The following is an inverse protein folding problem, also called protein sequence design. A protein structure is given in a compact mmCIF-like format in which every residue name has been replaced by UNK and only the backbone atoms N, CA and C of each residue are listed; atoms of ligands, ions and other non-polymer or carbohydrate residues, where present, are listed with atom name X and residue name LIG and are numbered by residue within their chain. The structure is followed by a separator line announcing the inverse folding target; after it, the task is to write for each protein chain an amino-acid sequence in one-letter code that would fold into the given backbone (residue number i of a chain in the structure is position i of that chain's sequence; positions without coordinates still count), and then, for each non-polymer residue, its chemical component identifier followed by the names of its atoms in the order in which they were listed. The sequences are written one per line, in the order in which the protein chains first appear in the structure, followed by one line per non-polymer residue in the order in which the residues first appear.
data_IF_597336744249
#
_entry.id   IF_597336744249
#
_cell.length_a   1.000
_cell.length_b   1.000
_cell.length_c   1.000
_cell.angle_alpha   90.00
_cell.angle_beta   90.00
_cell.angle_gamma   90.00
#
_symmetry.space_group_name_H-M   'P 1'
#
loop_
_entity.id
_entity.type
_entity.pdbx_description
1 polymer ?
#
# COMPACT_ATOMS: atom_id res chain seq x y z
N UNK A 1 -12.66 -2.74 7.65
CA UNK A 1 -11.82 -1.19 6.92
C UNK A 1 -10.29 -1.11 6.82
N UNK A 2 -9.35 -0.89 6.04
CA UNK A 2 -8.05 -1.10 5.93
C UNK A 2 -7.65 -0.10 6.77
N UNK A 3 -6.76 -0.54 8.00
CA UNK A 3 -6.35 0.04 9.53
C UNK A 3 -4.79 0.84 8.91
N UNK A 4 -3.91 -0.11 8.48
CA UNK A 4 -2.41 -0.04 8.32
C UNK A 4 -2.36 -0.60 6.97
N UNK A 5 -1.42 -0.17 6.15
CA UNK A 5 -0.85 -0.36 5.14
C UNK A 5 0.92 -0.47 5.41
N UNK A 6 1.82 -1.03 5.34
CA UNK A 6 2.56 -1.35 5.56
C UNK A 6 3.64 -1.66 4.23
N UNK A 7 4.81 -0.79 4.00
CA UNK A 7 5.68 -1.05 2.38
C UNK A 7 6.72 -1.07 3.50
N UNK A 8 7.76 -2.08 2.65
CA UNK A 8 9.22 -2.27 2.94
C UNK A 8 10.17 -3.18 1.66
N UNK A 9 11.38 -2.29 1.64
CA UNK A 9 12.42 -3.21 0.58
C UNK A 9 11.75 -3.12 -0.90
N UNK A 10 11.09 -2.28 -1.38
CA UNK A 10 9.79 -2.20 -2.59
C UNK A 10 10.81 -0.85 -2.66
N UNK A 11 11.13 -0.94 -4.37
CA UNK A 11 11.46 0.76 -4.62
C UNK A 11 11.74 1.69 -3.62
N UNK A 12 11.56 2.68 -4.14
CA UNK A 12 12.05 3.90 -3.04
C UNK A 12 12.14 3.71 -1.37
N UNK A 13 11.10 2.31 -1.20
CA UNK A 13 11.01 1.88 0.43
C UNK A 13 12.03 1.48 1.24
N UNK A 14 13.51 1.70 1.31
CA UNK A 14 14.24 1.07 1.93
C UNK A 14 14.32 0.89 3.63
N UNK A 15 13.27 1.49 4.25
CA UNK A 15 12.61 1.23 5.34
C UNK A 15 11.32 0.88 5.36
N UNK A 16 10.67 0.60 6.69
CA UNK A 16 9.80 -0.12 6.76
C UNK A 16 8.78 1.73 6.94
N UNK A 17 8.05 1.48 6.41
CA UNK A 17 6.82 2.46 6.37
C UNK A 17 5.21 2.49 6.57
N UNK A 18 4.81 2.61 7.21
CA UNK A 18 3.36 2.69 7.70
C UNK A 18 2.43 4.23 6.97
N UNK A 19 1.47 3.54 6.25
CA UNK A 19 0.22 4.37 6.45
C UNK A 19 -0.78 3.82 7.67
N UNK A 20 -1.18 4.59 8.25
CA UNK A 20 -2.16 4.03 9.35
C UNK A 20 -3.02 5.03 9.02
N UNK A 21 -4.45 4.67 9.40
CA UNK A 21 -6.15 5.42 8.85
C UNK A 21 -6.65 4.90 10.05
N UNK A 22 -7.54 5.94 10.54
CA UNK A 22 -8.98 5.65 11.11
C UNK A 22 -9.96 6.33 10.51
N UNK A 23 -9.62 6.17 9.14
CA UNK A 23 -10.57 7.38 8.20
C UNK A 23 -10.98 6.26 7.14
N UNK A 24 -12.53 6.55 6.79
CA UNK A 24 -13.06 5.93 5.95
C UNK A 24 -12.43 6.09 3.88
N UNK A 25 -12.08 7.63 4.26
CA UNK A 25 -11.40 7.89 2.72
C UNK A 25 -9.99 8.33 3.14
N UNK A 26 -9.17 8.34 1.94
CA UNK A 26 -7.44 8.69 2.28
C UNK A 26 -7.52 8.97 0.93
N UNK A 27 -6.82 10.20 0.64
CA UNK A 27 -6.03 11.13 0.06
C UNK A 27 -4.60 10.21 0.08
N UNK A 28 -3.98 9.51 -0.88
CA UNK A 28 -2.25 9.52 -1.44
C UNK A 28 -2.01 10.22 -2.65
N UNK A 29 -1.02 11.32 -2.51
CA UNK A 29 -0.48 12.09 -3.40
C UNK A 29 0.96 13.00 -2.97
N UNK A 30 1.50 13.22 -4.11
CA UNK A 30 3.35 13.48 -3.87
C UNK A 30 3.12 13.79 -5.27
N UNK A 31 4.77 14.40 -5.52
CA UNK A 31 5.42 14.30 -6.97
C UNK A 31 5.64 13.04 -7.53
N UNK A 32 6.44 13.06 -8.41
CA UNK A 32 6.79 11.95 -9.61
C UNK A 32 7.65 11.15 -9.34
N UNK A 33 7.72 10.31 -9.14
CA UNK A 33 8.77 9.29 -8.50
C UNK A 33 8.89 9.37 -6.90
N UNK A 34 7.84 9.60 -5.90
CA UNK A 34 7.84 9.14 -4.62
C UNK A 34 7.04 8.02 -4.34
N UNK A 35 6.83 7.09 -5.35
CA UNK A 35 6.50 5.89 -5.18
C UNK A 35 4.80 5.21 -4.83
N UNK A 36 4.69 6.46 -5.36
CA UNK A 36 2.45 6.13 -5.74
C UNK A 36 2.08 5.12 -6.10
N UNK A 37 2.99 5.05 -7.43
CA UNK A 37 2.41 3.85 -8.02
C UNK A 37 2.82 2.38 -7.51
N UNK A 38 4.10 2.32 -6.40
CA UNK A 38 4.29 1.02 -5.66
C UNK A 38 3.32 0.73 -5.29
N UNK A 39 2.72 2.03 -4.24
CA UNK A 39 1.87 1.31 -3.13
C UNK A 39 0.27 1.10 -4.16
N UNK A 40 -0.50 1.85 -5.26
CA UNK A 40 -1.04 0.90 -6.02
C UNK A 40 -1.23 -0.28 -6.40
N UNK A 41 0.43 -0.99 -7.21
CA UNK A 41 0.77 -2.08 -7.25
C UNK A 41 0.63 -2.88 -6.09
N UNK A 42 1.22 -2.56 -5.11
CA UNK A 42 0.56 -3.78 -3.96
C UNK A 42 -0.43 -3.77 -3.37
N UNK A 43 -1.31 -3.05 -3.52
CA UNK A 43 -3.14 -3.35 -3.20
C UNK A 43 -3.40 -4.14 -4.63
N UNK A 44 -3.16 -4.15 -5.47
CA UNK A 44 -3.81 -4.55 -6.96
C UNK A 44 -3.04 -6.23 -6.46
N UNK A 45 -1.81 -6.55 -6.48
CA UNK A 45 -1.35 -7.82 -6.57
C UNK A 45 -0.58 -7.82 -5.30
N UNK A 46 -0.83 -7.95 -3.97
CA UNK A 46 -0.07 -8.36 -2.90
C UNK A 46 0.65 -10.29 -3.11
N UNK A 47 0.11 -10.90 -3.98
CA UNK A 47 0.93 -12.14 -4.00
C UNK A 47 1.63 -11.98 -5.09
N UNK A 48 2.53 -10.69 -4.97
CA UNK A 48 3.87 -10.70 -6.10
C UNK A 48 5.06 -11.01 -5.47
N UNK A 49 5.68 -11.83 -4.78
CA UNK A 49 7.14 -11.73 -4.63
C UNK A 49 7.84 -10.67 -4.05
N UNK A 50 7.58 -10.04 -5.40
CA UNK A 50 8.19 -8.03 -4.56
C UNK A 50 7.48 -7.50 -3.64
N UNK A 51 6.18 -8.01 -3.06
CA UNK A 51 6.03 -7.48 -1.98
C UNK A 51 5.54 -8.04 -0.25
N UNK A 52 6.68 -9.22 -0.13
CA UNK A 52 6.73 -10.16 0.46
C UNK A 52 7.10 -9.20 1.72
N UNK A 53 7.88 -8.49 1.80
CA UNK A 53 7.97 -7.39 3.05
C UNK A 53 6.76 -6.78 3.57
N UNK A 54 5.85 -6.64 2.79
CA UNK A 54 4.88 -5.70 2.70
C UNK A 54 3.64 -6.10 3.47
N UNK A 55 2.36 -5.86 4.20
CA UNK A 55 1.48 -6.06 5.06
C UNK A 55 0.31 -4.90 5.04
N UNK A 56 -1.24 -5.59 5.02
CA UNK A 56 -2.09 -5.10 4.87
C UNK A 56 -2.67 -5.30 6.05
N UNK A 57 -3.31 -4.58 7.29
CA UNK A 57 -4.26 -4.76 8.28
C UNK A 57 -5.45 -4.00 8.25
N UNK A 58 -6.65 -4.80 8.16
CA UNK A 58 -7.85 -4.50 8.55
C UNK A 58 -8.32 -4.53 7.12
N UNK A 59 -9.44 -4.68 6.53
CA UNK A 59 -9.97 -5.08 5.14
C UNK A 59 -10.08 -6.34 4.25
N UNK A 60 -9.37 -7.51 5.43
CA UNK A 60 -8.63 -8.81 4.56
C UNK A 60 -10.20 -9.07 3.60
N UNK A 61 -11.28 -9.59 4.37
CA UNK A 61 -12.59 -9.40 3.32
C UNK A 61 -12.65 -8.36 2.66
N UNK A 62 -12.57 -7.48 2.49
CA UNK A 62 -12.72 -6.15 1.64
C UNK A 62 -12.84 -7.01 -0.10
N UNK A 63 -13.97 -6.24 -0.98
CA UNK A 63 -13.26 -6.29 -2.49
C UNK A 63 -12.58 -5.68 -2.48
N UNK A 64 -11.33 -5.60 -3.42
CA UNK A 64 -10.55 -4.24 -3.67
C UNK A 64 -10.45 -4.27 -5.10
N UNK A 65 -10.69 -2.84 -5.93
CA UNK A 65 -10.64 -2.47 -6.91
C UNK A 65 -9.34 -1.47 -7.32
N UNK A 66 -8.24 -1.60 -8.46
CA UNK A 66 -7.42 -0.65 -8.32
C UNK A 66 -7.68 -0.39 -9.87
N UNK A 67 -7.58 1.05 -9.93
CA UNK A 67 -7.76 1.97 -10.96
C UNK A 67 -6.65 3.11 -11.37
N UNK A 68 -5.56 2.63 -12.18
CA UNK A 68 -4.54 3.64 -12.03
C UNK A 68 -4.74 4.76 -13.40
#
# INVERSE_FOLDING_TARGET
MITSIKVKNIASYTHERALNTDKKINLVYGLNGTGKTTLSNFLKDKSNNKFNDCSISGGETAKKGVYN
#
